data_IF_760615761812
#
_entry.id   IF_760615761812
#
_cell.length_a   1.000
_cell.length_b   1.000
_cell.length_c   1.000
_cell.angle_alpha   90.00
_cell.angle_beta   90.00
_cell.angle_gamma   90.00
#
_symmetry.space_group_name_H-M   'P 1'
#
loop_
_entity.id
_entity.type
_entity.pdbx_description
1 polymer ?
#
# COMPACT_ATOMS: atom_id res chain seq x y z
N UNK A 1 3.68 -3.31 -12.63
CA UNK A 1 2.81 -4.18 -11.72
C UNK A 1 2.23 -4.99 -12.20
N UNK A 2 2.17 -4.86 -13.64
CA UNK A 2 1.17 -6.17 -14.44
C UNK A 2 -0.30 -5.37 -14.06
N UNK A 3 -1.16 -4.79 -13.57
CA UNK A 3 -2.28 -4.89 -12.76
C UNK A 3 -2.70 -4.79 -11.39
N UNK A 4 -1.80 -5.19 -10.80
CA UNK A 4 -1.55 -5.55 -9.50
C UNK A 4 -1.76 -3.80 -8.87
N UNK A 5 -1.36 -2.69 -9.24
CA UNK A 5 -2.08 -1.64 -9.06
C UNK A 5 -3.16 -1.35 -9.94
N UNK A 6 -4.71 -1.13 -9.55
CA UNK A 6 -5.19 -0.53 -10.77
C UNK A 6 -6.52 0.37 -9.76
N UNK A 7 -6.22 1.60 -10.34
CA UNK A 7 -7.18 2.88 -9.75
C UNK A 7 -8.72 1.97 -10.28
N UNK A 8 -8.62 1.50 -11.08
CA UNK A 8 -10.47 0.93 -11.29
C UNK A 8 -10.73 -0.21 -10.70
N UNK A 9 -10.31 -0.58 -9.13
CA UNK A 9 -10.93 -1.85 -8.72
C UNK A 9 -12.03 -1.09 -7.63
N UNK A 10 -12.58 -0.36 -7.85
CA UNK A 10 -13.75 0.29 -6.69
C UNK A 10 -15.12 -0.71 -6.94
N UNK A 11 -15.57 -0.99 -7.88
CA UNK A 11 -16.40 -2.22 -7.98
C UNK A 11 -16.35 -3.26 -6.98
N UNK A 12 -15.02 -3.83 -7.05
CA UNK A 12 -14.73 -5.10 -6.38
C UNK A 12 -14.85 -4.80 -4.49
N UNK A 13 -13.71 -3.47 -4.56
CA UNK A 13 -13.86 -2.76 -3.27
C UNK A 13 -14.74 -2.95 -2.63
N UNK A 14 -16.03 -2.35 -3.00
CA UNK A 14 -17.16 -1.81 -2.67
C UNK A 14 -18.36 -3.13 -2.74
N UNK A 15 -17.80 -4.21 -3.25
CA UNK A 15 -18.94 -5.34 -3.23
C UNK A 15 -17.90 -6.55 -1.86
N UNK A 16 -16.99 -6.19 -1.58
CA UNK A 16 -16.56 -7.20 -0.55
C UNK A 16 -16.66 -6.06 1.00
N UNK A 17 -16.88 -4.96 0.56
CA UNK A 17 -17.83 -4.31 1.92
C UNK A 17 -16.40 -3.32 2.12
N UNK A 18 -15.65 -3.17 1.80
CA UNK A 18 -14.55 -2.34 1.84
C UNK A 18 -14.40 -0.87 1.66
N UNK A 19 -15.46 -0.64 0.49
CA UNK A 19 -15.66 0.60 -0.07
C UNK A 19 -16.76 1.27 0.80
N UNK A 20 -17.43 2.34 0.30
CA UNK A 20 -19.13 2.80 0.65
C UNK A 20 -19.94 2.36 0.87
N UNK A 21 -19.87 0.96 0.18
CA UNK A 21 -21.43 -0.15 0.16
C UNK A 21 -21.04 -1.01 1.09
N UNK A 22 -22.28 -1.23 1.43
CA UNK A 22 -22.57 -2.34 2.68
C UNK A 22 -22.53 -3.25 2.44
N UNK A 23 -21.57 -4.60 2.68
CA UNK A 23 -21.68 -6.32 2.11
C UNK A 23 -22.87 -6.45 1.93
N UNK A 24 -23.56 -6.97 0.77
CA UNK A 24 -24.44 -8.24 0.60
C UNK A 24 -23.81 -9.36 0.04
N UNK A 25 -24.68 -10.37 -0.03
CA UNK A 25 -24.31 -11.95 -0.31
C UNK A 25 -23.39 -11.69 -1.79
N UNK A 26 -22.13 -12.20 -1.76
CA UNK A 26 -20.89 -11.90 -2.52
C UNK A 26 -21.13 -13.28 -3.11
N UNK A 27 -21.45 -13.44 -4.59
CA UNK A 27 -21.27 -14.56 -5.66
C UNK A 27 -20.02 -14.23 -6.40
N UNK A 28 -19.56 -15.71 -7.29
CA UNK A 28 -18.87 -15.91 -7.94
C UNK A 28 -19.44 -14.99 -9.31
N UNK A 29 -20.63 -15.25 -9.82
CA UNK A 29 -21.29 -14.57 -10.98
C UNK A 29 -21.47 -13.16 -10.84
N UNK A 30 -21.21 -12.28 -9.46
CA UNK A 30 -21.44 -10.98 -9.43
C UNK A 30 -19.81 -10.34 -9.66
N UNK A 31 -19.23 -11.26 -9.02
CA UNK A 31 -17.24 -10.73 -9.28
C UNK A 31 -17.25 -10.79 -10.61
N UNK A 32 -17.11 -11.99 -11.13
CA UNK A 32 -17.05 -11.83 -12.62
C UNK A 32 -17.46 -11.06 -13.38
N UNK A 33 -19.04 -10.46 -13.34
CA UNK A 33 -19.63 -9.40 -13.61
C UNK A 33 -18.80 -7.89 -13.54
N UNK A 34 -18.81 -7.34 -12.14
CA UNK A 34 -17.83 -6.38 -11.72
C UNK A 34 -16.37 -6.29 -12.34
N UNK A 35 -16.07 -7.26 -12.59
CA UNK A 35 -14.51 -7.45 -13.15
C UNK A 35 -14.40 -7.01 -14.66
N UNK A 36 -15.79 -6.88 -15.48
CA UNK A 36 -16.00 -6.42 -16.43
C UNK A 36 -15.41 -4.72 -16.60
N UNK A 37 -15.59 -4.72 -15.84
CA UNK A 37 -15.22 -2.81 -15.75
C UNK A 37 -14.54 -2.22 -15.10
N UNK A 38 -13.36 -3.30 -13.93
CA UNK A 38 -12.32 -3.07 -13.68
C UNK A 38 -11.30 -3.36 -14.78
N UNK A 39 -10.04 -2.58 -14.80
CA UNK A 39 -8.98 -2.32 -15.64
C UNK A 39 -8.32 -1.23 -15.81
N UNK A 40 -6.95 -0.78 -15.76
CA UNK A 40 -6.61 0.62 -15.98
C UNK A 40 -6.78 0.67 -17.78
N UNK A 41 -6.53 0.11 -18.64
CA UNK A 41 -6.66 0.12 -19.71
C UNK A 41 -8.11 0.71 -20.26
N UNK A 42 -9.00 0.71 -19.48
CA UNK A 42 -10.35 1.29 -19.91
C UNK A 42 -9.99 2.81 -19.84
N UNK A 43 -8.73 3.06 -19.31
CA UNK A 43 -8.95 4.99 -18.82
C UNK A 43 -7.96 5.22 -19.71
N UNK A 44 -8.12 6.43 -20.41
CA UNK A 44 -7.63 6.99 -21.30
C UNK A 44 -7.07 8.54 -21.57
N UNK A 45 -6.38 9.42 -21.69
CA UNK A 45 -6.15 10.38 -22.01
C UNK A 45 -6.18 11.31 -23.19
N UNK A 46 -7.55 12.15 -23.66
CA UNK A 46 -7.56 12.69 -24.64
C UNK A 46 -7.30 14.47 -24.46
N UNK A 47 -6.28 14.93 -24.99
CA UNK A 47 -5.89 16.13 -24.75
C UNK A 47 -5.83 16.07 -22.96
N UNK A 48 -6.54 16.96 -21.60
CA UNK A 48 -6.17 17.13 -20.42
C UNK A 48 -7.64 16.55 -20.06
N UNK A 49 -7.84 15.48 -20.54
CA UNK A 49 -9.50 15.06 -20.21
C UNK A 49 -8.95 13.46 -20.06
N UNK A 50 -9.22 12.90 -18.94
CA UNK A 50 -9.54 11.56 -18.77
C UNK A 50 -10.42 11.23 -18.93
N UNK A 51 -10.58 10.23 -19.63
CA UNK A 51 -11.96 9.47 -20.49
C UNK A 51 -12.17 7.92 -19.88
N UNK A 52 -13.31 7.29 -19.92
CA UNK A 52 -13.44 6.19 -19.52
C UNK A 52 -13.66 5.25 -21.17
N UNK A 53 -13.59 4.13 -21.56
CA UNK A 53 -14.21 3.08 -22.65
C UNK A 53 -15.49 2.32 -22.24
N UNK A 54 -15.55 2.71 -20.89
CA UNK A 54 -17.33 2.29 -20.16
C UNK A 54 -17.43 3.11 -19.16
N UNK A 55 -18.81 3.50 -18.76
CA UNK A 55 -19.56 4.40 -17.89
C UNK A 55 -19.20 4.03 -17.14
N UNK A 56 -19.37 2.71 -16.71
CA UNK A 56 -19.45 2.21 -15.65
C UNK A 56 -18.19 1.51 -14.32
N UNK A 57 -16.74 2.03 -15.48
CA UNK A 57 -15.83 2.44 -14.78
C UNK A 57 -15.89 3.11 -13.94
N UNK A 58 -15.58 3.07 -12.61
CA UNK A 58 -15.47 4.23 -11.56
C UNK A 58 -13.70 3.86 -11.01
N UNK A 59 -13.48 5.01 -10.10
CA UNK A 59 -11.71 5.41 -9.95
C UNK A 59 -12.17 5.22 -8.16
N UNK A 60 -10.78 4.43 -8.10
CA UNK A 60 -10.33 4.31 -6.30
C UNK A 60 -9.37 4.68 -6.25
N UNK A 61 -9.08 6.04 -5.54
CA UNK A 61 -7.91 6.30 -5.33
C UNK A 61 -6.79 6.05 -3.79
N UNK A 62 -7.73 5.20 -3.22
CA UNK A 62 -7.43 4.98 -1.88
C UNK A 62 -6.17 4.45 -1.16
N UNK A 63 -5.39 3.46 -2.70
CA UNK A 63 -4.09 2.88 -2.52
C UNK A 63 -2.78 4.17 -3.10
N UNK A 64 -3.34 5.03 -2.91
CA UNK A 64 -1.70 6.19 -3.56
C UNK A 64 -2.39 7.63 -3.00
N UNK A 65 -4.15 8.26 -2.80
CA UNK A 65 -4.26 9.50 -2.05
C UNK A 65 -3.52 9.59 -1.20
N UNK A 66 -3.55 8.71 0.05
CA UNK A 66 -2.27 9.50 1.19
C UNK A 66 -1.12 9.98 1.05
N UNK A 67 0.00 8.96 0.05
CA UNK A 67 1.04 9.09 0.42
C UNK A 67 0.89 10.50 -0.90
N UNK A 68 -0.01 10.83 -2.01
CA UNK A 68 -0.12 11.89 -2.02
C UNK A 68 -0.27 13.09 -1.76
N UNK A 69 -1.20 13.52 -0.82
CA UNK A 69 -1.72 13.63 -0.05
C UNK A 69 -0.37 14.22 1.27
N UNK A 70 0.23 13.67 1.67
CA UNK A 70 1.56 14.11 1.77
C UNK A 70 2.36 14.51 1.34
N UNK A 71 3.03 13.92 -0.12
CA UNK A 71 3.93 14.58 -1.16
C UNK A 71 3.14 16.18 -1.16
N UNK A 72 1.91 16.65 -1.52
CA UNK A 72 1.66 18.28 -1.81
C UNK A 72 2.10 18.93 -0.61
N UNK A 73 1.53 18.38 0.81
CA UNK A 73 2.37 19.19 1.88
C UNK A 73 4.10 19.57 2.12
N UNK A 74 4.20 17.68 1.91
CA UNK A 74 5.67 18.13 1.47
C UNK A 74 6.23 18.96 0.74
N UNK A 75 5.92 19.40 -0.49
CA UNK A 75 6.05 20.32 -1.60
C UNK A 75 5.52 21.41 -1.44
N UNK A 76 4.57 21.98 -0.40
CA UNK A 76 4.38 23.28 0.43
C UNK A 76 5.22 23.64 1.05
N UNK A 77 5.60 22.74 1.92
CA UNK A 77 6.94 23.69 3.09
C UNK A 77 8.29 23.85 2.25
N UNK A 78 8.52 22.88 1.14
CA UNK A 78 9.56 23.21 0.61
C UNK A 78 9.62 24.54 0.16
N UNK A 79 8.50 24.57 -0.68
CA UNK A 79 8.31 26.77 -1.67
C UNK A 79 8.37 27.31 -0.71
N UNK A 80 7.83 27.25 0.84
CA UNK A 80 8.22 27.89 1.81
C UNK A 80 9.79 28.44 2.56
N UNK A 81 10.71 27.30 2.03
CA UNK A 81 12.07 27.48 2.67
C UNK A 81 12.58 26.58 3.51
N UNK A 82 11.26 25.57 3.86
CA UNK A 82 11.59 24.52 4.78
C UNK A 82 12.31 23.11 4.13
N UNK A 83 13.75 23.38 5.23
CA UNK A 83 14.54 22.47 4.99
C UNK A 83 14.38 21.01 5.98
N UNK A 84 13.76 21.10 6.69
CA UNK A 84 13.93 19.61 7.89
C UNK A 84 12.16 19.58 8.49
N UNK A 85 11.82 18.75 8.05
CA UNK A 85 10.31 18.30 7.98
C UNK A 85 10.21 16.94 8.22
N UNK A 86 8.82 16.61 8.59
CA UNK A 86 8.19 15.46 8.81
C UNK A 86 6.97 15.34 8.58
N UNK A 87 6.05 15.08 7.57
CA UNK A 87 4.69 15.08 7.45
C UNK A 87 4.22 13.34 7.28
N UNK A 88 3.20 13.52 7.66
CA UNK A 88 2.22 12.25 7.56
C UNK A 88 0.80 12.11 7.88
N UNK A 89 0.16 11.33 6.94
CA UNK A 89 -0.86 11.33 6.84
C UNK A 89 -1.55 9.95 7.03
N UNK A 90 -2.24 9.36 7.83
CA UNK A 90 -2.61 8.06 8.09
C UNK A 90 -1.79 7.03 7.91
N UNK A 91 -0.28 7.44 8.82
CA UNK A 91 0.65 6.12 8.52
C UNK A 91 1.60 6.45 7.23
N UNK A 92 1.57 7.13 5.98
CA UNK A 92 2.15 7.35 5.04
C UNK A 92 3.20 8.80 5.53
N UNK A 93 4.37 8.73 5.07
CA UNK A 93 5.29 9.51 5.58
C UNK A 93 6.21 10.21 4.33
N UNK A 94 6.46 11.45 4.47
CA UNK A 94 7.25 11.77 4.03
C UNK A 94 8.46 12.50 4.84
N UNK A 95 9.80 12.77 4.66
CA UNK A 95 11.15 13.12 5.64
C UNK A 95 11.52 13.49 4.57
N UNK A 96 12.10 15.15 5.37
CA UNK A 96 13.46 15.87 4.52
C UNK A 96 14.12 16.04 5.49
N UNK A 97 15.63 16.17 5.08
CA UNK A 97 16.82 16.93 6.14
C UNK A 97 17.13 16.02 7.67
N UNK A 98 17.06 17.12 8.55
CA UNK A 98 17.03 15.91 10.26
C UNK A 98 16.20 16.10 11.00
N UNK A 99 16.22 15.83 12.11
CA UNK A 99 15.14 15.94 13.19
C UNK A 99 15.52 17.04 14.25
N UNK A 100 15.15 17.43 15.22
CA UNK A 100 15.21 18.44 15.84
C UNK A 100 16.84 18.28 17.26
N UNK A 101 17.22 16.95 16.59
CA UNK A 101 18.50 16.50 17.37
C UNK A 101 19.50 16.41 16.17
N UNK A 102 19.81 16.72 15.19
CA UNK A 102 20.71 17.24 14.11
C UNK A 102 20.97 15.83 13.71
N UNK A 103 19.82 14.82 14.00
CA UNK A 103 20.12 13.26 13.26
C UNK A 103 18.63 13.03 12.34
N UNK A 104 19.21 11.69 11.57
CA UNK A 104 18.09 10.94 10.66
C UNK A 104 16.64 11.23 11.55
N UNK A 105 15.30 10.88 10.54
CA UNK A 105 14.13 10.50 11.04
C UNK A 105 13.98 9.12 11.72
N UNK A 106 13.07 9.19 12.47
CA UNK A 106 12.90 7.57 12.80
C UNK A 106 11.80 7.49 13.04
N UNK A 107 11.36 6.11 12.11
CA UNK A 107 10.44 5.57 11.53
C UNK A 107 10.11 4.39 11.99
N UNK A 108 9.03 3.93 13.08
CA UNK A 108 8.74 2.65 13.08
C UNK A 108 7.94 2.00 12.61
N UNK A 109 8.67 0.79 11.87
CA UNK A 109 7.35 -0.26 10.98
C UNK A 109 7.03 -0.71 12.56
N UNK A 110 5.69 -0.84 11.98
CA UNK A 110 4.67 -1.85 13.32
C UNK A 110 4.70 -3.69 12.94
N UNK A 111 4.81 -4.56 13.65
CA UNK A 111 4.30 -5.78 14.00
C UNK A 111 2.79 -6.05 13.16
N UNK A 112 2.56 -6.60 12.58
CA UNK A 112 1.36 -7.40 12.00
C UNK A 112 0.63 -8.02 12.72
N UNK A 113 0.46 -7.52 13.80
CA UNK A 113 -0.74 -8.52 14.84
C UNK A 113 -2.34 -7.96 14.31
N UNK A 114 -3.32 -8.70 14.00
CA UNK A 114 -4.27 -8.74 13.69
C UNK A 114 -5.42 -8.65 14.83
N UNK A 115 -5.29 -6.95 14.53
CA UNK A 115 -6.27 -6.29 15.13
C UNK A 115 -6.80 -4.99 14.77
N UNK A 116 -8.31 -5.72 14.46
CA UNK A 116 -9.37 -4.78 13.74
C UNK A 116 -10.01 -3.64 14.64
N UNK A 117 -9.59 -3.36 15.98
CA UNK A 117 -9.73 -2.37 16.58
C UNK A 117 -8.43 -1.17 16.24
N UNK A 118 -7.48 -1.30 15.83
CA UNK A 118 -6.21 -0.56 15.62
C UNK A 118 -5.86 -0.41 16.66
N UNK A 119 -6.10 -0.74 17.73
CA UNK A 119 -5.25 -0.18 19.07
C UNK A 119 -4.17 -0.88 19.70
N UNK A 120 -3.73 -1.78 19.13
CA UNK A 120 -1.92 -2.34 19.57
C UNK A 120 -1.21 -1.85 18.35
N UNK A 121 -0.12 -1.34 18.93
CA UNK A 121 0.87 -0.42 18.07
C UNK A 121 2.06 -0.91 18.91
N UNK A 122 2.35 -2.38 17.99
CA UNK A 122 4.01 -3.07 18.88
C UNK A 122 5.12 -2.45 17.04
N UNK A 123 6.37 -1.97 18.02
CA UNK A 123 6.81 -1.65 16.90
C UNK A 123 8.23 -2.93 16.81
N UNK A 124 8.09 -3.62 15.33
CA UNK A 124 8.74 -4.73 14.69
C UNK A 124 10.22 -4.22 14.19
N UNK A 125 10.31 -2.52 13.76
CA UNK A 125 11.53 -2.67 13.54
C UNK A 125 11.87 -1.02 13.40
N UNK A 126 13.07 -0.22 13.27
CA UNK A 126 13.00 0.87 13.21
C UNK A 126 14.19 1.01 12.04
N UNK A 127 13.61 2.36 11.79
CA UNK A 127 14.07 2.99 10.28
C UNK A 127 14.57 4.26 10.55
N UNK A 128 16.18 4.72 10.53
CA UNK A 128 16.58 6.14 9.78
C UNK A 128 16.88 6.02 8.85
N UNK A 129 15.85 7.62 8.26
CA UNK A 129 15.49 7.76 6.97
C UNK A 129 15.98 9.45 7.01
N UNK A 130 16.00 10.00 5.64
CA UNK A 130 15.73 11.87 5.26
C UNK A 130 15.74 11.01 3.88
N UNK A 131 15.23 12.66 3.54
CA UNK A 131 14.85 12.77 1.62
C UNK A 131 14.02 11.30 1.08
N UNK A 132 13.09 11.03 1.55
CA UNK A 132 12.22 9.77 1.22
C UNK A 132 10.82 9.72 2.00
N UNK A 133 9.88 9.46 0.58
CA UNK A 133 8.54 9.07 0.74
C UNK A 133 8.22 7.16 1.66
N UNK A 134 7.44 6.87 2.39
CA UNK A 134 7.97 5.67 2.72
C UNK A 134 5.89 5.85 3.35
N UNK A 135 5.60 4.33 2.83
CA UNK A 135 4.45 3.68 3.17
C UNK A 135 4.22 2.74 3.34
N UNK A 136 3.23 1.96 4.40
CA UNK A 136 3.07 0.62 4.65
C UNK A 136 1.91 0.16 4.52
N UNK A 137 1.56 -0.63 3.20
CA UNK A 137 0.44 -1.37 3.47
C UNK A 137 0.30 -2.66 4.07
N UNK A 138 -0.80 -3.14 4.43
CA UNK A 138 -0.60 -4.61 5.41
C UNK A 138 -2.47 -5.20 5.46
N UNK A 139 -2.39 -6.07 5.68
CA UNK A 139 -3.89 -7.29 5.95
C UNK A 139 -4.12 -7.51 7.62
N UNK A 140 -3.56 -6.74 8.02
CA UNK A 140 -4.05 -7.07 9.81
C UNK A 140 -5.24 -6.19 10.50
N UNK A 141 -5.22 -5.00 9.95
CA UNK A 141 -6.03 -3.98 10.54
C UNK A 141 -7.46 -3.66 10.11
N UNK A 142 -7.78 -4.15 8.72
CA UNK A 142 -9.15 -4.01 7.70
C UNK A 142 -9.20 -4.92 7.27
N UNK A 143 -9.94 -6.07 8.28
CA UNK A 143 -10.55 -7.77 7.22
C UNK A 143 -11.58 -7.74 8.32
N UNK A 144 -11.99 -8.84 8.01
CA UNK A 144 -13.46 -9.28 8.66
C UNK A 144 -13.46 -11.21 8.34
N UNK A 145 -13.95 -11.67 9.12
CA UNK A 145 -14.00 -13.13 8.94
C UNK A 145 -15.46 -13.84 8.13
N UNK A 146 -15.22 -14.97 7.35
CA UNK A 146 -16.37 -15.36 7.14
C UNK A 146 -16.06 -16.79 6.78
N UNK A 147 -17.13 -17.85 7.50
CA UNK A 147 -16.77 -18.87 7.54
C UNK A 147 -15.44 -19.52 8.27
N UNK A 148 -14.94 -18.90 9.12
CA UNK A 148 -13.42 -18.83 9.44
C UNK A 148 -12.77 -18.31 8.58
N UNK A 149 -12.75 -17.84 7.50
CA UNK A 149 -11.99 -17.21 6.28
C UNK A 149 -11.79 -16.10 7.14
N UNK A 150 -10.22 -15.63 6.89
CA UNK A 150 -9.92 -14.39 6.92
C UNK A 150 -10.06 -13.62 5.94
N UNK A 151 -11.07 -12.13 5.36
CA UNK A 151 -11.22 -12.29 4.39
C UNK A 151 -10.52 -10.09 4.30
N UNK A 152 -9.59 -10.26 3.82
CA UNK A 152 -8.84 -8.43 3.62
C UNK A 152 -9.41 -8.01 2.96
N UNK A 153 -8.90 -6.63 3.24
CA UNK A 153 -9.08 -5.13 2.54
C UNK A 153 -8.38 -4.92 0.85
N UNK A 154 -7.26 -5.95 0.94
CA UNK A 154 -6.75 -5.59 -0.60
C UNK A 154 -7.33 -6.77 -1.53
N UNK A 155 -7.99 -6.62 -2.40
CA UNK A 155 -8.40 -7.05 -3.81
C UNK A 155 -7.63 -6.83 -4.57
N UNK A 156 -7.60 -8.53 -5.31
CA UNK A 156 -6.70 -8.84 -6.56
C UNK A 156 -7.61 -7.88 -7.60
N UNK A 157 -7.30 -6.72 -8.39
CA UNK A 157 -8.01 -6.43 -9.55
C UNK A 157 -8.41 -7.46 -10.56
N UNK A 158 -7.15 -8.79 -10.67
CA UNK A 158 -7.40 -9.59 -11.76
C UNK A 158 -8.77 -10.97 -11.77
N UNK A 159 -7.95 -11.14 -10.42
CA UNK A 159 -9.12 -12.39 -10.00
C UNK A 159 -10.66 -11.87 -9.18
N UNK A 160 -10.72 -10.17 -8.84
CA UNK A 160 -11.54 -9.89 -8.34
C UNK A 160 -11.71 -10.53 -6.26
N UNK A 161 -10.86 -11.03 -6.14
CA UNK A 161 -11.22 -11.93 -4.73
C UNK A 161 -9.86 -11.14 -3.85
N UNK A 162 -10.14 -11.45 -2.95
CA UNK A 162 -9.62 -10.92 -1.62
C UNK A 162 -7.93 -11.86 -1.33
N UNK A 163 -7.06 -11.06 -1.36
CA UNK A 163 -5.67 -11.95 -1.34
C UNK A 163 -5.66 -12.65 0.04
N UNK A 164 -4.89 -13.82 -0.41
CA UNK A 164 -4.41 -15.22 0.51
C UNK A 164 -3.46 -15.60 0.39
N UNK A 165 -1.91 -15.46 0.83
CA UNK A 165 -0.47 -15.44 0.88
C UNK A 165 -0.13 -14.89 2.05
N UNK A 166 1.18 -15.35 2.58
CA UNK A 166 1.80 -15.21 3.66
C UNK A 166 2.96 -13.78 3.82
N UNK A 167 2.55 -12.87 3.17
CA UNK A 167 2.92 -11.35 3.19
C UNK A 167 1.74 -10.88 3.75
N UNK A 168 2.22 -10.13 4.59
CA UNK A 168 1.42 -10.05 5.87
C UNK A 168 1.61 -7.92 5.88
N UNK A 169 2.44 -7.64 5.64
CA UNK A 169 2.93 -6.41 5.43
C UNK A 169 4.16 -5.83 4.28
N UNK A 170 3.92 -4.89 4.00
CA UNK A 170 5.13 -4.25 2.71
C UNK A 170 5.25 -2.56 3.23
N UNK A 171 6.57 -2.31 3.95
CA UNK A 171 6.83 -0.90 3.84
C UNK A 171 7.50 -0.42 2.82
N UNK A 172 7.69 0.38 2.42
CA UNK A 172 7.81 0.87 0.81
C UNK A 172 8.57 2.05 0.69
N UNK A 173 9.98 2.37 0.53
CA UNK A 173 10.54 3.92 0.27
C UNK A 173 11.24 4.20 -0.40
N UNK A 174 10.49 5.56 -1.62
CA UNK A 174 10.90 5.87 -2.95
C UNK A 174 10.80 7.02 -2.58
N UNK A 175 11.49 7.95 -3.46
CA UNK A 175 11.80 9.68 -3.32
C UNK A 175 10.33 10.40 -3.03
N UNK A 176 9.16 9.58 -3.73
CA UNK A 176 7.87 9.93 -4.02
C UNK A 176 6.92 9.21 -2.73
N UNK A 177 6.05 9.78 -2.06
CA UNK A 177 5.06 8.86 -1.08
C UNK A 177 4.12 8.70 -1.71
N UNK A 178 3.69 9.08 -2.52
CA UNK A 178 2.36 8.67 -3.42
C UNK A 178 3.01 7.67 -4.32
N UNK A 179 4.42 7.26 -4.84
CA UNK A 179 5.16 5.79 -5.47
C UNK A 179 5.13 4.95 -4.81
N UNK A 180 5.53 5.02 -3.23
CA UNK A 180 5.53 4.21 -2.09
C UNK A 180 4.57 3.78 -1.75
N UNK A 181 3.35 4.53 -1.63
CA UNK A 181 1.92 3.95 -1.14
C UNK A 181 0.93 2.96 -2.43
N UNK A 182 1.46 3.49 -3.30
CA UNK A 182 1.38 2.63 -4.53
C UNK A 182 1.88 1.11 -4.74
N UNK A 183 3.13 0.83 -4.32
CA UNK A 183 3.88 0.28 -4.68
C UNK A 183 3.18 -0.86 -3.39
N UNK A 184 3.53 -0.30 -2.06
CA UNK A 184 3.13 -1.26 -0.81
C UNK A 184 2.05 -1.64 -1.18
N UNK A 185 0.74 -1.03 -1.50
CA UNK A 185 -0.18 -2.15 -1.89
C UNK A 185 -0.21 -3.02 -3.11
N UNK A 186 0.73 -2.37 -4.08
CA UNK A 186 0.97 -3.80 -5.34
C UNK A 186 1.38 -5.16 -4.48
N UNK A 187 2.35 -4.48 -3.71
CA UNK A 187 3.10 -5.72 -3.32
C UNK A 187 2.48 -6.85 -2.37
N UNK A 188 1.53 -6.28 -1.75
CA UNK A 188 0.39 -6.85 -0.97
C UNK A 188 -0.59 -7.57 -2.09
N UNK A 189 -1.11 -7.16 -2.85
CA UNK A 189 -1.56 -7.92 -3.84
C UNK A 189 -1.01 -8.54 -5.34
N UNK A 190 0.35 -8.73 -5.21
CA UNK A 190 1.22 -9.53 -5.68
C UNK A 190 1.54 -10.49 -4.52
N UNK A 191 1.88 -10.95 -3.55
CA UNK A 191 2.33 -11.59 -2.45
C UNK A 191 3.78 -11.68 -2.45
N UNK A 192 4.68 -12.19 -1.72
CA UNK A 192 6.11 -12.32 -1.55
C UNK A 192 6.87 -12.52 -2.58
N UNK A 193 6.64 -13.51 -3.58
CA UNK A 193 7.25 -13.87 -4.43
C UNK A 193 7.60 -12.95 -5.85
N UNK A 194 6.52 -12.64 -6.24
CA UNK A 194 6.09 -11.42 -7.34
C UNK A 194 7.07 -10.42 -6.53
N UNK A 195 6.53 -10.07 -5.42
CA UNK A 195 7.02 -9.09 -5.01
C UNK A 195 8.89 -8.74 -5.23
N UNK A 196 9.64 -9.52 -4.61
CA UNK A 196 10.51 -10.18 -4.93
C UNK A 196 11.28 -10.02 -6.42
N UNK A 197 10.40 -10.71 -6.90
CA UNK A 197 10.69 -10.47 -8.79
C UNK A 197 10.68 -9.06 -9.27
N UNK A 198 9.79 -8.23 -9.19
CA UNK A 198 9.92 -7.12 -9.05
C UNK A 198 11.25 -6.14 -8.38
N UNK A 199 11.21 -6.65 -7.56
CA UNK A 199 12.55 -5.64 -6.83
C UNK A 199 13.68 -5.89 -7.63
N UNK A 200 13.70 -7.12 -7.77
CA UNK A 200 15.04 -7.51 -8.62
C UNK A 200 15.49 -7.07 -9.89
N UNK A 201 14.47 -6.35 -10.15
CA UNK A 201 14.63 -5.18 -11.86
C UNK A 201 14.48 -3.92 -11.37
N UNK A 202 13.92 -3.39 -10.24
CA UNK A 202 13.71 -1.97 -9.58
C UNK A 202 14.55 -1.63 -8.44
N UNK A 203 15.72 -1.56 -8.39
CA UNK A 203 16.51 -1.48 -7.53
C UNK A 203 16.58 0.24 -6.69
N UNK A 204 15.85 1.40 -7.39
CA UNK A 204 15.48 2.36 -7.11
C UNK A 204 14.65 2.42 -5.93
N UNK A 205 13.57 1.13 -6.12
CA UNK A 205 12.63 1.14 -5.25
C UNK A 205 13.49 0.23 -3.38
N UNK A 206 13.44 0.44 -2.37
CA UNK A 206 13.30 0.14 -1.12
C UNK A 206 12.40 -0.13 -0.56
N UNK A 207 12.08 -1.94 0.03
CA UNK A 207 11.38 -2.54 0.41
C UNK A 207 11.54 -3.40 1.81
N UNK A 208 10.45 -3.52 2.89
CA UNK A 208 11.14 -4.67 4.13
C UNK A 208 9.85 -4.91 4.09
N UNK A 209 9.75 -6.06 4.08
CA UNK A 209 8.19 -7.85 4.03
C UNK A 209 8.33 -7.98 5.37
N UNK A 210 7.08 -7.76 5.68
CA UNK A 210 6.75 -9.01 7.29
C UNK A 210 6.02 -9.99 6.16
N UNK A 211 6.01 -11.18 6.48
CA UNK A 211 5.02 -12.68 6.28
C UNK A 211 5.27 -13.47 6.98
N UNK A 212 4.49 -14.82 6.78
CA UNK A 212 4.38 -15.92 7.80
C UNK A 212 5.12 -16.49 7.30
N UNK A 213 5.32 -17.57 7.73
CA UNK A 213 5.93 -19.10 7.36
C UNK A 213 4.43 -20.10 7.70
N UNK A 214 5.29 -21.24 7.05
CA UNK A 214 3.65 -22.37 7.11
C UNK A 214 3.79 -22.99 8.69
N UNK A 215 4.40 -22.61 9.52
CA UNK A 215 3.86 -22.13 11.40
C UNK A 215 3.03 -21.29 11.69
N UNK A 216 3.00 -19.71 10.85
CA UNK A 216 2.38 -18.39 11.27
C UNK A 216 3.59 -18.13 11.76
N UNK A 217 4.71 -18.25 11.84
CA UNK A 217 5.80 -17.23 12.67
C UNK A 217 6.23 -16.37 11.66
N UNK A 218 6.35 -15.00 12.38
CA UNK A 218 6.71 -13.92 11.44
C UNK A 218 8.29 -14.07 11.53
N UNK A 219 8.16 -13.51 9.69
CA UNK A 219 9.44 -13.27 9.58
C UNK A 219 9.64 -12.24 8.75
N UNK A 220 10.98 -12.01 8.34
CA UNK A 220 11.40 -10.57 7.61
C UNK A 220 11.86 -10.76 6.23
N UNK A 221 12.12 -10.33 5.29
CA UNK A 221 12.53 -9.65 3.90
C UNK A 221 12.53 -8.20 3.70
N UNK A 222 13.78 -8.05 3.60
CA UNK A 222 14.18 -6.94 2.85
C UNK A 222 15.10 -6.59 1.76
N UNK A 223 15.13 -4.96 1.13
CA UNK A 223 16.44 -5.16 -0.07
C UNK A 223 17.35 -4.89 0.74
N UNK A 224 18.65 -5.07 -0.10
CA UNK A 224 20.17 -4.97 0.27
C UNK A 224 20.07 -3.51 0.69
N UNK A 225 19.43 -2.38 -0.18
CA UNK A 225 19.58 -0.81 0.44
C UNK A 225 18.61 -0.33 0.91
N UNK A 226 17.50 -1.37 1.99
CA UNK A 226 16.40 -1.16 2.78
C UNK A 226 17.59 -1.36 4.11
N UNK A 227 18.15 -2.28 3.93
CA UNK A 227 19.33 -2.55 5.60
C UNK A 227 19.91 -1.55 5.89
N UNK A 228 20.61 -0.49 4.95
CA UNK A 228 21.05 0.72 5.55
C UNK A 228 20.21 1.44 6.31
N UNK A 229 19.24 1.74 6.28
CA UNK A 229 17.93 2.32 7.19
C UNK A 229 17.65 1.92 8.24
N UNK A 230 17.97 0.15 8.87
CA UNK A 230 17.75 -0.22 9.82
C UNK A 230 18.62 -0.14 10.73
N UNK A 231 17.89 -0.45 12.12
CA UNK A 231 19.13 -0.67 12.90
C UNK A 231 19.40 -2.08 12.65
N UNK A 232 20.55 -2.49 13.15
CA UNK A 232 21.00 -4.08 13.10
C UNK A 232 20.39 -5.06 14.73
#
# INVERSE_FOLDING_TARGET
TDGAFDITVAPLVNEWGFGFKHRERITASKIDSLRAFVGYDKLFYEGNRLNKRDSRVTIDCGAVAKGYGVDCVARLLSSKGCTNYMVEIGGEVVVKGKNAKGKKWTIGINKPVDDSTKTVSEVQSILHVSDCGIATSGNYRNFYYVDGRKVSHTIDPKTGQPVQHSLLSATVLTPSCAKSDALATSFMVMGLDRAKAFLAKHKDVQAYFIFADGQGKYNVWMTEGMQKFTEP
#
